data_IF_460452116285
#
_entry.id   IF_460452116285
#
_cell.length_a   1.000
_cell.length_b   1.000
_cell.length_c   1.000
_cell.angle_alpha   90.00
_cell.angle_beta   90.00
_cell.angle_gamma   90.00
#
_symmetry.space_group_name_H-M   'P 1'
#
loop_
_entity.id
_entity.type
_entity.pdbx_description
1 polymer ?
#
# COMPACT_ATOMS: atom_id res chain seq x y z
N UNK A 1 -4.26 -24.22 -17.13
CA UNK A 1 -2.90 -23.62 -17.93
C UNK A 1 -2.09 -22.95 -16.39
N UNK A 2 -0.79 -22.38 -16.97
CA UNK A 2 -0.02 -21.80 -15.82
C UNK A 2 -0.78 -20.36 -14.85
N UNK A 3 -1.40 -19.82 -15.83
CA UNK A 3 -1.99 -18.36 -15.50
C UNK A 3 -3.28 -19.39 -14.18
N UNK A 4 -3.90 -19.90 -14.73
CA UNK A 4 -5.03 -20.42 -13.70
C UNK A 4 -4.48 -21.12 -12.18
N UNK A 5 -3.53 -21.61 -12.25
CA UNK A 5 -2.49 -22.04 -11.44
C UNK A 5 -2.31 -20.95 -10.24
N UNK A 6 -1.49 -20.00 -11.06
CA UNK A 6 -0.89 -19.19 -10.05
C UNK A 6 -2.21 -18.15 -9.87
N UNK A 7 -3.36 -17.69 -10.62
CA UNK A 7 -4.17 -17.01 -10.02
C UNK A 7 -5.02 -17.39 -8.88
N UNK A 8 -5.08 -19.50 -8.96
CA UNK A 8 -5.85 -20.05 -8.05
C UNK A 8 -4.94 -19.76 -6.90
N UNK A 9 -3.78 -20.20 -6.73
CA UNK A 9 -2.53 -19.93 -5.74
C UNK A 9 -2.51 -18.81 -5.04
N UNK A 10 -2.63 -17.44 -5.73
CA UNK A 10 -2.56 -15.79 -5.63
C UNK A 10 -3.91 -15.56 -4.55
N UNK A 11 -4.93 -15.93 -4.87
CA UNK A 11 -6.90 -15.85 -4.75
C UNK A 11 -6.71 -16.71 -3.07
N UNK A 12 -5.66 -17.82 -2.98
CA UNK A 12 -6.16 -19.06 -1.69
C UNK A 12 -5.84 -18.22 -0.51
N UNK A 13 -6.68 -17.62 0.57
CA UNK A 13 -6.62 -16.87 1.44
C UNK A 13 -5.71 -18.14 2.50
N UNK A 14 -6.41 -18.98 2.51
CA UNK A 14 -5.74 -20.29 3.58
C UNK A 14 -3.81 -20.22 3.08
N UNK A 15 -3.61 -20.42 1.72
CA UNK A 15 -2.36 -20.29 1.53
C UNK A 15 -1.78 -19.64 1.68
N UNK A 16 -1.95 -18.34 1.77
CA UNK A 16 -1.47 -16.29 2.36
C UNK A 16 -1.36 -16.70 3.49
N UNK A 17 -2.72 -16.73 4.02
CA UNK A 17 -2.52 -16.94 5.64
C UNK A 17 -1.28 -17.59 6.47
N UNK A 18 -0.96 -18.89 5.84
CA UNK A 18 0.05 -19.56 6.35
C UNK A 18 1.43 -18.75 5.89
N UNK A 19 1.69 -18.71 4.57
CA UNK A 19 2.99 -17.82 3.94
C UNK A 19 2.79 -16.78 4.87
N UNK A 20 2.13 -15.80 5.11
CA UNK A 20 2.33 -14.63 5.93
C UNK A 20 3.14 -13.39 5.17
N UNK A 21 2.54 -13.17 4.26
CA UNK A 21 2.96 -12.44 2.95
C UNK A 21 2.51 -10.88 3.18
N UNK A 22 3.77 -10.20 3.36
CA UNK A 22 3.45 -8.76 3.96
C UNK A 22 2.55 -8.06 2.61
N UNK A 23 1.29 -6.95 2.84
CA UNK A 23 1.35 -6.35 2.42
C UNK A 23 2.22 -5.16 1.10
N UNK A 24 2.77 -4.76 1.76
CA UNK A 24 3.92 -4.33 0.82
C UNK A 24 4.43 -5.23 -0.32
N UNK A 25 4.51 -6.36 -0.22
CA UNK A 25 5.07 -7.11 -1.27
C UNK A 25 4.09 -7.46 -2.33
N UNK A 26 2.72 -7.92 -1.67
CA UNK A 26 1.69 -7.75 -2.97
C UNK A 26 1.75 -6.68 -3.72
N UNK A 27 1.29 -5.64 -2.66
CA UNK A 27 1.33 -4.18 -3.48
C UNK A 27 3.13 -3.80 -4.74
N UNK A 28 4.22 -3.98 -4.30
CA UNK A 28 5.17 -4.10 -4.88
C UNK A 28 5.25 -5.09 -6.25
N UNK A 29 4.38 -6.28 -6.16
CA UNK A 29 3.93 -7.44 -7.15
C UNK A 29 2.84 -6.65 -8.27
N UNK A 30 1.78 -5.88 -7.77
CA UNK A 30 0.69 -5.26 -8.26
C UNK A 30 1.30 -4.06 -9.05
N UNK A 31 2.43 -3.50 -8.63
CA UNK A 31 2.80 -2.54 -9.43
C UNK A 31 3.59 -2.51 -10.27
N UNK A 32 4.63 -3.99 -10.17
CA UNK A 32 5.26 -4.47 -11.13
C UNK A 32 4.37 -5.30 -12.22
N UNK A 33 2.80 -5.61 -11.85
CA UNK A 33 2.67 -6.50 -13.09
C UNK A 33 1.78 -5.53 -13.52
N UNK A 34 2.41 -5.29 -14.91
CA UNK A 34 2.01 -4.60 -16.13
C UNK A 34 1.30 -5.54 -17.28
N UNK A 35 1.02 -5.04 -18.14
CA UNK A 35 -0.13 -5.41 -19.58
C UNK A 35 0.40 -6.84 -19.82
N UNK A 36 1.45 -6.99 -19.39
CA UNK A 36 2.22 -8.73 -20.02
C UNK A 36 1.47 -9.77 -18.97
N UNK A 37 0.95 -8.98 -17.81
CA UNK A 37 0.70 -10.24 -16.48
C UNK A 37 -1.53 -10.37 -16.92
N UNK A 38 -1.40 -11.41 -16.65
CA UNK A 38 -2.96 -11.40 -17.18
C UNK A 38 -3.91 -10.97 -16.04
N UNK A 39 -4.99 -9.89 -16.19
CA UNK A 39 -5.68 -9.75 -15.80
C UNK A 39 -6.32 -10.56 -14.41
N UNK A 40 -6.43 -11.97 -14.37
CA UNK A 40 -7.19 -12.88 -14.02
C UNK A 40 -6.01 -12.82 -12.60
N UNK A 41 -5.11 -12.89 -12.73
CA UNK A 41 -3.70 -12.73 -11.94
C UNK A 41 -3.49 -11.51 -11.16
N UNK A 42 -3.72 -10.34 -12.05
CA UNK A 42 -3.95 -9.01 -11.32
C UNK A 42 -4.70 -9.24 -10.15
N UNK A 43 -6.41 -9.35 -10.46
CA UNK A 43 -7.42 -9.51 -9.67
C UNK A 43 -7.13 -10.78 -8.60
N UNK A 44 -6.54 -11.67 -8.61
CA UNK A 44 -5.80 -12.33 -7.57
C UNK A 44 -4.94 -11.57 -6.46
N UNK A 45 -3.96 -10.88 -7.43
CA UNK A 45 -3.07 -10.10 -6.07
C UNK A 45 -3.78 -9.04 -5.30
N UNK A 46 -4.99 -8.22 -6.07
CA UNK A 46 -5.81 -7.34 -5.34
C UNK A 46 -6.17 -7.97 -4.35
N UNK A 47 -7.26 -9.73 -4.50
CA UNK A 47 -7.70 -9.93 -3.36
C UNK A 47 -7.23 -10.53 -2.34
N UNK A 48 -5.82 -10.39 -2.86
CA UNK A 48 -4.75 -10.97 -1.90
C UNK A 48 -4.07 -9.57 -0.83
N UNK A 49 -4.03 -8.94 -1.65
CA UNK A 49 -3.72 -7.82 -0.70
C UNK A 49 -4.77 -7.32 0.51
N UNK A 50 -6.11 -7.45 -0.04
CA UNK A 50 -6.96 -6.95 0.71
C UNK A 50 -7.45 -7.99 1.77
N UNK A 51 -6.85 -9.42 2.13
CA UNK A 51 -6.89 -10.29 2.96
C UNK A 51 -6.12 -10.15 3.54
N UNK A 52 -5.25 -9.69 3.04
CA UNK A 52 -3.29 -8.84 4.07
C UNK A 52 -3.55 -8.52 5.03
N UNK A 53 -4.36 -7.13 4.43
CA UNK A 53 -4.93 -6.01 5.36
C UNK A 53 -6.11 -6.07 6.27
N UNK A 54 -6.90 -7.07 5.95
CA UNK A 54 -7.83 -7.74 7.23
C UNK A 54 -7.60 -8.08 8.53
N UNK A 55 -6.48 -8.90 8.52
CA UNK A 55 -5.32 -9.25 9.62
C UNK A 55 -4.80 -8.33 10.43
N UNK A 56 -4.71 -6.68 10.11
CA UNK A 56 -4.45 -5.68 10.94
C UNK A 56 -5.37 -5.71 12.03
N UNK A 57 -4.98 -5.50 13.70
CA UNK A 57 -5.76 -5.99 14.14
C UNK A 57 -6.93 -4.30 14.34
N UNK A 58 -7.98 -4.24 15.25
CA UNK A 58 -8.46 -3.12 15.65
C UNK A 58 -7.81 -3.04 17.26
N UNK A 59 -7.77 -1.75 16.98
CA UNK A 59 -7.39 -0.84 17.92
C UNK A 59 -7.83 -0.03 19.23
N UNK A 60 -8.15 -0.45 19.83
CA UNK A 60 -8.91 0.13 20.58
C UNK A 60 -8.59 1.78 21.37
N UNK A 61 -9.46 2.64 20.65
CA UNK A 61 -9.06 4.27 21.17
C UNK A 61 -9.42 4.96 19.59
N UNK A 62 -8.42 6.15 19.49
CA UNK A 62 -8.60 7.16 19.04
C UNK A 62 -7.27 7.22 18.36
N UNK A 63 -6.92 6.66 17.01
CA UNK A 63 -5.44 6.32 16.15
C UNK A 63 -5.42 7.43 15.93
N UNK A 64 -4.02 7.78 15.40
CA UNK A 64 -3.56 8.91 14.79
C UNK A 64 -2.39 8.21 13.71
N UNK A 65 -2.77 8.58 12.72
CA UNK A 65 -1.61 8.26 11.49
C UNK A 65 -0.83 8.97 10.91
N UNK A 66 0.57 9.64 11.54
CA UNK A 66 1.42 10.92 10.75
C UNK A 66 1.98 9.96 9.19
N UNK A 67 1.63 9.99 8.38
CA UNK A 67 2.49 9.69 7.52
C UNK A 67 3.65 10.76 6.56
N UNK A 68 4.55 10.38 6.57
CA UNK A 68 5.50 11.58 6.03
C UNK A 68 5.62 11.39 4.99
N UNK A 69 5.37 12.72 4.17
CA UNK A 69 5.57 13.25 2.61
C UNK A 69 6.10 14.03 2.13
N UNK A 70 7.51 13.92 2.99
CA UNK A 70 8.84 14.61 1.90
C UNK A 70 9.05 14.14 0.83
N UNK A 71 10.00 15.16 0.76
CA UNK A 71 10.35 14.93 -0.65
C UNK A 71 11.62 13.28 -0.55
N UNK A 72 12.15 13.12 0.43
CA UNK A 72 12.91 12.16 0.65
C UNK A 72 11.63 10.87 0.41
N UNK A 73 10.65 10.99 0.61
CA UNK A 73 9.86 9.69 0.66
C UNK A 73 8.89 9.46 -0.67
N UNK A 74 9.94 10.52 -1.97
CA UNK A 74 9.97 9.77 -3.19
C UNK A 74 10.90 8.99 -3.73
N UNK A 75 11.70 8.16 -2.70
CA UNK A 75 12.88 7.54 -2.70
C UNK A 75 12.28 5.83 -2.91
N UNK A 76 12.66 5.57 -4.17
CA UNK A 76 12.82 3.93 -4.03
C UNK A 76 13.04 3.37 -2.92
N UNK A 77 11.90 2.54 -2.19
CA UNK A 77 11.66 1.38 -1.22
C UNK A 77 12.83 0.72 -1.24
N UNK A 78 13.28 0.14 -2.46
CA UNK A 78 15.02 -0.76 -2.30
C UNK A 78 16.27 -0.40 -2.72
N UNK A 79 16.03 0.74 -3.32
CA UNK A 79 17.34 1.47 -3.91
C UNK A 79 17.26 1.36 -4.79
N UNK A 80 18.72 1.77 -5.79
CA UNK A 80 18.49 1.93 -7.46
C UNK A 80 19.42 0.62 -7.56
N UNK A 81 18.72 -0.33 -8.16
CA UNK A 81 19.29 -1.69 -8.54
C UNK A 81 19.80 -1.32 -9.79
N UNK A 82 20.87 -1.37 -10.27
CA UNK A 82 21.35 -1.66 -11.58
C UNK A 82 21.03 -2.19 -12.61
N UNK A 83 19.51 -2.15 -13.62
CA UNK A 83 18.86 -3.14 -14.02
C UNK A 83 17.14 -3.41 -13.29
N UNK A 84 16.80 -2.58 -12.49
CA UNK A 84 15.46 -2.48 -11.76
C UNK A 84 15.22 -2.03 -10.95
N UNK A 85 14.53 -0.09 -11.54
CA UNK A 85 14.20 0.51 -10.18
C UNK A 85 12.90 -0.04 -9.22
N UNK A 86 13.14 -0.31 -8.18
CA UNK A 86 11.45 -0.22 -7.74
C UNK A 86 10.89 1.00 -7.69
N UNK A 87 9.92 0.43 -8.70
CA UNK A 87 8.15 1.71 -9.02
C UNK A 87 7.85 1.96 -7.83
N UNK A 88 8.12 1.08 -6.65
CA UNK A 88 7.09 1.34 -5.52
C UNK A 88 8.38 2.62 -4.47
N UNK A 89 7.43 3.41 -3.74
CA UNK A 89 8.15 4.65 -3.22
C UNK A 89 7.78 4.47 -2.03
N UNK A 90 9.03 5.28 -1.10
CA UNK A 90 8.42 5.42 0.73
C UNK A 90 7.45 5.80 0.60
N UNK A 91 6.58 6.84 0.07
CA UNK A 91 5.10 7.64 0.41
C UNK A 91 4.30 6.28 -0.14
N UNK A 92 4.20 5.21 -0.88
CA UNK A 92 3.31 4.33 -1.20
C UNK A 92 3.45 3.12 0.09
N UNK A 93 4.12 3.12 0.73
CA UNK A 93 4.38 2.20 1.77
C UNK A 93 3.70 3.14 2.88
N UNK A 94 3.74 4.22 3.22
CA UNK A 94 3.23 4.54 3.83
C UNK A 94 1.42 5.41 3.45
N UNK A 95 1.13 5.49 2.83
CA UNK A 95 -0.18 5.09 2.23
C UNK A 95 -0.82 4.03 2.26
N UNK A 96 -0.39 3.01 1.87
CA UNK A 96 -0.56 1.67 2.25
C UNK A 96 -0.67 1.57 3.40
N UNK A 97 0.07 1.82 4.34
CA UNK A 97 -0.34 1.10 5.88
C UNK A 97 -1.42 2.37 6.67
N UNK A 98 -1.08 3.58 5.82
CA UNK A 98 -2.23 4.41 6.82
C UNK A 98 -3.82 4.05 5.72
N UNK A 99 -3.82 3.48 4.50
CA UNK A 99 -5.00 3.08 4.40
C UNK A 99 -5.70 2.30 4.68
N UNK A 100 -5.15 1.33 5.21
CA UNK A 100 -4.97 -0.04 5.68
C UNK A 100 -5.78 -0.18 7.44
N UNK A 101 -4.74 1.13 8.09
CA UNK A 101 -5.30 1.39 9.53
C UNK A 101 -6.42 2.06 9.46
N UNK A 102 -6.91 2.88 8.56
CA UNK A 102 -8.31 3.90 8.29
C UNK A 102 -9.41 2.23 7.82
N UNK A 103 -9.28 1.31 6.88
CA UNK A 103 -9.95 0.73 6.79
C UNK A 103 -10.81 -0.12 8.08
N UNK A 104 -9.58 -0.73 9.21
CA UNK A 104 -9.80 -1.34 10.14
C UNK A 104 -10.07 -0.76 11.37
N UNK A 105 -9.79 0.69 11.42
CA UNK A 105 -10.68 1.67 12.81
C UNK A 105 -10.96 2.75 11.72
N UNK A 106 -11.72 2.76 11.57
CA UNK A 106 -12.71 3.85 11.56
C UNK A 106 -12.26 5.28 12.27
N UNK A 107 -11.96 5.58 13.18
CA UNK A 107 -11.93 6.62 13.90
C UNK A 107 -10.25 6.55 13.91
N UNK A 108 -9.43 6.48 12.90
CA UNK A 108 -8.32 6.98 12.24
C UNK A 108 -7.91 8.15 12.15
N UNK A 109 -7.07 9.32 12.62
CA UNK A 109 -7.39 10.44 11.76
C UNK A 109 -5.57 10.40 10.87
N UNK A 110 -6.06 10.02 9.70
CA UNK A 110 -4.44 10.65 9.27
C UNK A 110 -4.18 12.00 9.11
N UNK A 111 -3.03 12.45 9.24
CA UNK A 111 -2.81 13.87 9.39
C UNK A 111 -0.80 13.97 8.43
N UNK A 112 -0.96 13.32 7.41
CA UNK A 112 0.05 13.64 6.73
C UNK A 112 1.38 15.03 7.06
N UNK A 113 2.81 14.45 6.98
CA UNK A 113 3.37 15.79 6.98
C UNK A 113 4.31 16.44 6.53
N UNK A 114 5.16 16.84 6.09
CA UNK A 114 6.14 17.28 5.36
C UNK A 114 7.07 18.53 6.50
N UNK A 115 6.99 20.14 5.67
CA UNK A 115 7.04 20.94 6.88
C UNK A 115 6.07 20.93 7.79
N UNK A 116 5.18 21.45 7.33
CA UNK A 116 3.22 21.29 7.71
C UNK A 116 2.69 20.30 7.92
N UNK A 117 1.27 20.50 8.86
CA UNK A 117 0.58 19.02 8.61
C UNK A 117 0.24 19.68 7.16
N UNK A 118 -0.13 18.58 6.17
CA UNK A 118 -1.20 18.33 5.03
C UNK A 118 -2.74 18.27 5.09
N UNK A 119 -3.37 18.80 4.80
CA UNK A 119 -4.33 18.35 4.41
C UNK A 119 -4.86 17.73 3.67
N UNK A 120 -5.34 15.76 4.09
CA UNK A 120 -5.44 15.05 2.90
C UNK A 120 -6.52 14.08 3.49
N UNK A 121 -7.48 14.54 2.45
CA UNK A 121 -8.67 13.39 2.78
C UNK A 121 -8.24 12.29 2.31
N UNK A 122 -8.93 10.94 3.05
CA UNK A 122 -8.83 9.50 2.50
C UNK A 122 -9.69 9.03 2.63
N UNK A 123 -10.06 8.33 1.63
CA UNK A 123 -11.47 7.79 1.66
C UNK A 123 -11.07 5.94 2.14
N UNK A 124 -11.69 5.75 3.41
CA UNK A 124 -11.78 4.33 3.65
C UNK A 124 -12.37 3.62 2.81
N UNK A 125 -13.16 3.93 2.01
CA UNK A 125 -14.10 2.41 1.26
C UNK A 125 -12.86 2.64 -0.51
N UNK A 126 -12.32 3.67 -0.46
CA UNK A 126 -11.34 3.47 -1.55
C UNK A 126 -10.49 2.89 -1.90
N UNK A 127 -10.01 2.19 -3.21
CA UNK A 127 -9.25 1.26 -3.62
C UNK A 127 -7.47 1.88 -2.83
N UNK A 128 -6.91 1.05 -2.53
CA UNK A 128 -5.59 1.36 -1.74
C UNK A 128 -4.93 1.86 -2.56
N UNK A 129 -4.98 1.81 -4.01
CA UNK A 129 -4.27 2.71 -5.51
C UNK A 129 -4.77 4.02 -5.42
N UNK A 130 -5.57 4.25 -5.06
CA UNK A 130 -6.15 5.52 -5.37
C UNK A 130 -5.92 6.52 -3.93
N UNK A 131 -6.04 5.96 -2.82
CA UNK A 131 -5.47 6.59 -1.72
C UNK A 131 -3.65 7.02 -1.86
N UNK A 132 -3.01 5.96 -2.42
CA UNK A 132 -1.56 5.76 -2.61
C UNK A 132 -1.36 6.99 -3.32
N UNK A 133 -2.25 7.51 -4.63
CA UNK A 133 -1.68 7.88 -5.69
C UNK A 133 -2.45 9.68 -5.04
N UNK A 134 -3.17 9.70 -4.18
CA UNK A 134 -3.87 10.82 -2.93
C UNK A 134 -2.54 11.57 -2.39
N UNK A 135 -2.04 10.84 -1.56
CA UNK A 135 -0.93 11.12 -0.73
C UNK A 135 0.25 11.44 -1.58
N UNK A 136 0.82 10.46 -2.61
CA UNK A 136 2.11 11.03 -3.39
C UNK A 136 1.80 12.04 -4.03
N UNK A 137 0.40 12.91 -4.67
CA UNK A 137 0.13 13.64 -5.08
C UNK A 137 0.65 15.28 -4.52
N UNK A 138 0.94 14.62 -3.19
CA UNK A 138 0.46 16.21 -1.82
C UNK A 138 2.13 16.28 -2.12
N UNK A 139 3.20 14.80 -2.13
CA UNK A 139 4.63 15.36 -1.95
C UNK A 139 5.48 16.46 -2.60
N UNK A 140 5.84 17.33 -2.36
CA UNK A 140 6.54 18.39 -2.87
C UNK A 140 7.37 19.30 -2.31
N UNK A 141 7.47 19.23 -0.94
CA UNK A 141 8.50 20.08 -0.17
C UNK A 141 9.35 19.05 1.34
N UNK A 142 10.20 20.23 1.85
CA UNK A 142 10.61 19.54 2.70
C UNK A 142 10.63 18.85 4.28
N UNK A 143 11.32 18.03 5.42
CA UNK A 143 10.91 17.13 5.75
C UNK A 143 11.07 18.36 7.41
N UNK A 144 10.09 18.33 8.14
CA UNK A 144 10.45 19.14 9.42
C UNK A 144 9.88 17.43 10.49
N UNK A 145 10.21 17.35 11.32
CA UNK A 145 9.86 15.70 12.48
C UNK A 145 9.82 16.67 14.22
#
# INVERSE_FOLDING_TARGET
GCTERVAERLGDVTVMEKVRVMPYQLMIALSRAGDAVPLKVQAALETALEASLARIPALPGRIVVCPDVSGSMHWPVTGHRKGASSSVRCVDVAALVSAAMLRTNRQTRVLPFENDVVDVELDPNARIAVNTVALAAVCGGGTNV
#
